data_IF_031314754819
#
_entry.id   IF_031314754819
#
_cell.length_a   1.000
_cell.length_b   1.000
_cell.length_c   1.000
_cell.angle_alpha   90.00
_cell.angle_beta   90.00
_cell.angle_gamma   90.00
#
_symmetry.space_group_name_H-M   'P 1'
#
loop_
_entity.id
_entity.type
_entity.pdbx_description
1 polymer ?
#
# COMPACT_ATOMS: atom_id res chain seq x y z
N UNK A 1 -31.37 37.42 41.46
CA UNK A 1 -31.13 36.65 40.57
C UNK A 1 -29.57 37.17 39.97
N UNK A 2 -28.70 37.12 40.38
CA UNK A 2 -27.73 37.38 39.65
C UNK A 2 -27.41 36.38 38.12
N UNK A 3 -27.80 36.84 37.19
CA UNK A 3 -27.07 36.35 35.87
C UNK A 3 -26.23 36.44 35.24
N UNK A 4 -25.54 34.89 35.67
CA UNK A 4 -24.26 34.65 35.42
C UNK A 4 -23.84 34.55 34.13
N UNK A 5 -23.29 35.89 33.10
CA UNK A 5 -23.46 35.66 31.93
C UNK A 5 -22.41 34.30 31.06
N UNK A 6 -22.99 32.97 31.11
CA UNK A 6 -21.76 32.11 30.74
C UNK A 6 -21.10 32.89 29.28
N UNK A 7 -19.82 33.00 29.43
CA UNK A 7 -18.98 33.30 28.14
C UNK A 7 -19.49 32.15 27.04
N UNK A 8 -19.17 33.15 25.97
CA UNK A 8 -19.74 32.71 24.59
C UNK A 8 -18.20 30.90 24.55
N UNK A 9 -18.87 29.98 24.40
CA UNK A 9 -17.78 28.58 24.39
C UNK A 9 -17.06 28.58 23.43
N UNK A 10 -15.68 28.71 23.58
CA UNK A 10 -15.01 28.31 22.13
C UNK A 10 -15.11 27.21 21.68
N UNK A 11 -15.30 27.24 20.44
CA UNK A 11 -15.54 25.87 19.56
C UNK A 11 -13.45 24.94 19.58
N UNK A 12 -13.81 24.13 20.64
CA UNK A 12 -13.14 23.19 20.69
C UNK A 12 -12.27 22.34 19.34
N UNK A 13 -11.08 21.82 19.04
CA UNK A 13 -10.70 21.14 18.24
C UNK A 13 -11.30 19.63 17.65
N UNK A 14 -11.76 19.78 16.59
CA UNK A 14 -12.26 18.17 16.32
C UNK A 14 -11.06 17.17 16.75
N UNK A 15 -11.71 16.03 17.49
CA UNK A 15 -11.12 14.86 18.01
C UNK A 15 -11.01 13.85 16.62
N UNK A 16 -10.05 13.56 16.02
CA UNK A 16 -9.95 12.54 15.05
C UNK A 16 -10.92 11.04 15.11
N UNK A 17 -11.49 10.75 14.93
CA UNK A 17 -12.41 9.55 14.60
C UNK A 17 -12.23 8.47 13.53
N UNK A 18 -12.90 7.24 13.67
CA UNK A 18 -12.90 6.39 12.72
C UNK A 18 -12.07 5.68 12.43
N UNK A 19 -12.23 4.59 11.21
CA UNK A 19 -11.11 3.77 10.95
C UNK A 19 -10.33 3.71 9.59
N UNK A 20 -9.07 3.65 9.81
CA UNK A 20 -8.15 3.05 8.76
C UNK A 20 -8.02 1.55 8.11
N UNK A 21 -8.51 1.44 7.28
CA UNK A 21 -8.16 -0.24 7.02
C UNK A 21 -7.09 -0.23 5.87
N UNK A 22 -6.23 -1.41 6.52
CA UNK A 22 -4.79 -1.17 5.96
C UNK A 22 -5.02 -2.58 4.93
N UNK A 23 -4.57 -2.06 3.48
CA UNK A 23 -4.70 -3.22 2.53
C UNK A 23 -3.24 -4.25 2.75
N UNK A 24 -3.66 -5.40 2.52
CA UNK A 24 -2.53 -6.34 2.41
C UNK A 24 -1.43 -6.09 1.57
N UNK A 25 -0.46 -6.72 1.95
CA UNK A 25 0.80 -6.59 1.03
C UNK A 25 0.73 -7.43 -0.18
N UNK A 26 0.67 -6.53 -1.21
CA UNK A 26 0.82 -7.43 -2.56
C UNK A 26 1.31 -9.20 -2.41
N UNK A 27 0.22 -10.41 -3.20
CA UNK A 27 0.53 -11.44 -2.75
C UNK A 27 1.99 -11.27 -4.27
N UNK A 28 2.72 -11.63 -3.68
CA UNK A 28 4.14 -12.63 -4.62
C UNK A 28 3.60 -13.64 -5.44
N UNK A 29 3.68 -13.94 -6.57
CA UNK A 29 2.83 -14.40 -7.57
C UNK A 29 3.77 -15.75 -7.42
N UNK A 30 3.20 -16.60 -7.01
CA UNK A 30 4.01 -17.69 -6.20
C UNK A 30 4.58 -18.24 -8.17
N UNK A 31 5.98 -18.16 -8.29
CA UNK A 31 5.97 -18.49 -9.44
C UNK A 31 5.67 -19.73 -10.44
N UNK A 32 4.27 -20.26 -10.68
CA UNK A 32 4.38 -20.98 -11.47
C UNK A 32 5.20 -21.52 -12.55
N UNK A 33 6.09 -22.60 -11.75
CA UNK A 33 7.51 -23.31 -12.02
C UNK A 33 7.15 -22.94 -13.64
N UNK A 34 8.54 -23.89 -14.22
CA UNK A 34 8.52 -24.27 -15.40
C UNK A 34 7.06 -25.21 -16.21
N UNK A 35 5.80 -25.35 -15.82
CA UNK A 35 4.53 -25.41 -16.00
C UNK A 35 4.03 -24.24 -16.85
N UNK A 36 4.28 -22.99 -16.01
CA UNK A 36 3.82 -21.62 -16.75
C UNK A 36 4.15 -21.68 -18.24
N UNK A 37 5.73 -22.22 -17.95
CA UNK A 37 6.57 -21.72 -19.73
C UNK A 37 6.33 -22.63 -20.68
N UNK A 38 6.03 -23.76 -19.83
CA UNK A 38 5.91 -24.55 -20.48
C UNK A 38 4.46 -24.78 -21.89
N UNK A 39 3.31 -24.58 -21.02
CA UNK A 39 2.44 -23.95 -21.56
C UNK A 39 2.41 -23.07 -22.35
N UNK A 40 2.65 -21.80 -22.29
CA UNK A 40 2.98 -21.09 -23.45
C UNK A 40 3.60 -21.43 -25.01
N UNK A 41 4.74 -22.50 -24.78
CA UNK A 41 5.81 -23.08 -25.76
C UNK A 41 4.85 -23.93 -26.46
N UNK A 42 3.61 -24.24 -25.82
CA UNK A 42 3.46 -25.41 -26.37
C UNK A 42 3.08 -25.38 -27.93
N UNK A 43 2.35 -24.12 -28.01
CA UNK A 43 1.44 -23.64 -29.23
C UNK A 43 2.68 -23.55 -30.16
N UNK A 44 4.20 -22.77 -30.05
CA UNK A 44 5.09 -22.41 -30.56
C UNK A 44 6.26 -23.97 -31.02
N UNK A 45 5.86 -25.09 -30.63
CA UNK A 45 6.36 -26.75 -30.92
C UNK A 45 5.52 -27.02 -32.08
N UNK A 46 4.11 -26.82 -32.01
CA UNK A 46 3.22 -27.31 -33.08
C UNK A 46 3.52 -26.88 -34.09
N UNK A 47 3.84 -25.08 -34.39
CA UNK A 47 4.03 -24.80 -35.43
C UNK A 47 5.60 -25.06 -35.94
N UNK A 48 6.24 -25.25 -34.81
CA UNK A 48 7.90 -25.91 -35.72
C UNK A 48 7.58 -27.34 -36.16
N UNK A 49 6.95 -28.31 -36.02
CA UNK A 49 6.46 -29.30 -36.52
C UNK A 49 5.98 -29.38 -37.54
N UNK A 50 4.85 -28.30 -38.46
CA UNK A 50 4.39 -28.43 -39.82
C UNK A 50 5.29 -27.67 -40.52
N UNK A 51 6.16 -26.96 -39.94
CA UNK A 51 7.33 -26.18 -40.66
C UNK A 51 8.55 -27.49 -41.15
N UNK A 52 8.77 -28.16 -40.42
CA UNK A 52 9.84 -29.41 -40.40
C UNK A 52 8.72 -30.30 -41.27
N UNK A 53 7.52 -30.30 -41.06
CA UNK A 53 7.19 -31.27 -42.31
C UNK A 53 7.10 -30.86 -43.57
N UNK A 54 6.11 -29.67 -44.07
CA UNK A 54 6.66 -29.32 -45.19
C UNK A 54 8.17 -28.92 -45.47
N UNK A 55 8.44 -28.61 -44.81
CA UNK A 55 10.39 -29.00 -45.46
C UNK A 55 10.74 -29.81 -45.90
N UNK A 56 10.29 -31.28 -45.24
CA UNK A 56 10.61 -32.57 -45.51
C UNK A 56 9.69 -33.09 -46.46
N UNK A 57 8.50 -32.46 -47.10
CA UNK A 57 7.73 -32.79 -47.87
C UNK A 57 8.31 -32.16 -49.57
N UNK A 58 8.95 -30.75 -49.16
CA UNK A 58 9.35 -30.31 -50.16
C UNK A 58 11.42 -30.58 -50.65
N UNK A 59 11.96 -31.95 -49.60
CA UNK A 59 12.71 -32.19 -49.92
C UNK A 59 13.36 -32.86 -50.82
N UNK A 60 12.31 -33.65 -51.75
CA UNK A 60 12.50 -34.73 -52.93
C UNK A 60 13.43 -34.83 -53.84
N UNK A 61 14.05 -33.60 -53.68
CA UNK A 61 15.56 -32.82 -54.89
C UNK A 61 16.62 -32.85 -54.23
N UNK A 62 17.32 -33.40 -53.94
CA UNK A 62 19.05 -33.51 -53.39
C UNK A 62 19.94 -31.88 -52.55
N UNK A 63 20.41 -32.69 -51.70
CA UNK A 63 22.11 -32.15 -51.77
C UNK A 63 21.92 -31.11 -50.21
N UNK A 64 23.23 -30.97 -49.89
CA UNK A 64 23.23 -30.18 -48.18
C UNK A 64 22.73 -28.85 -48.63
N UNK A 65 21.80 -28.43 -49.03
CA UNK A 65 21.56 -27.09 -49.06
C UNK A 65 20.53 -26.82 -48.23
N UNK A 66 19.43 -28.42 -48.17
CA UNK A 66 18.42 -28.43 -47.07
C UNK A 66 18.89 -28.26 -45.32
N UNK A 67 19.91 -29.35 -45.53
CA UNK A 67 20.45 -29.32 -43.99
C UNK A 67 20.64 -28.09 -43.68
N UNK A 68 21.78 -27.24 -44.39
CA UNK A 68 22.16 -25.78 -43.90
C UNK A 68 20.97 -24.88 -43.62
N UNK A 69 19.81 -24.85 -44.40
CA UNK A 69 18.75 -24.09 -44.48
C UNK A 69 17.04 -24.89 -42.73
N UNK A 70 17.86 -26.14 -42.50
CA UNK A 70 17.22 -26.33 -41.35
C UNK A 70 18.28 -26.23 -39.60
N UNK A 71 19.48 -26.71 -40.45
CA UNK A 71 20.16 -25.79 -39.36
C UNK A 71 20.39 -24.31 -38.62
N UNK A 72 20.25 -23.23 -39.83
CA UNK A 72 19.97 -22.23 -39.34
C UNK A 72 18.31 -21.66 -38.71
N UNK A 73 17.45 -22.61 -39.31
CA UNK A 73 16.00 -22.52 -38.91
C UNK A 73 16.57 -22.75 -37.12
N UNK A 74 16.76 -23.97 -36.67
CA UNK A 74 17.22 -24.83 -35.46
C UNK A 74 17.98 -23.51 -34.62
N UNK A 75 18.90 -22.61 -35.49
CA UNK A 75 19.62 -21.64 -34.51
C UNK A 75 18.75 -20.59 -34.45
N UNK A 76 18.41 -20.12 -35.45
CA UNK A 76 17.11 -19.10 -35.14
C UNK A 76 16.25 -19.08 -34.32
N UNK A 77 15.84 -20.09 -33.95
CA UNK A 77 14.47 -21.03 -33.35
C UNK A 77 15.21 -20.84 -31.56
N UNK A 78 15.96 -21.25 -31.30
CA UNK A 78 16.93 -21.36 -29.94
C UNK A 78 17.30 -20.47 -29.42
N UNK A 79 17.81 -19.02 -30.50
CA UNK A 79 17.90 -17.93 -30.25
C UNK A 79 16.63 -17.13 -29.90
N UNK A 80 15.37 -17.59 -30.07
CA UNK A 80 14.19 -16.35 -30.01
C UNK A 80 13.82 -17.45 -28.68
N UNK A 81 14.25 -18.34 -28.49
CA UNK A 81 13.65 -19.21 -27.28
C UNK A 81 14.22 -18.52 -26.08
N UNK A 82 15.67 -18.20 -26.39
CA UNK A 82 16.50 -17.38 -25.08
C UNK A 82 16.34 -16.38 -24.68
N UNK A 83 16.01 -15.38 -25.67
CA UNK A 83 15.50 -13.82 -25.76
C UNK A 83 14.28 -14.24 -25.43
N UNK A 84 13.34 -14.88 -25.55
CA UNK A 84 12.06 -14.72 -24.91
C UNK A 84 12.31 -14.99 -23.86
N UNK A 85 12.45 -15.63 -23.07
CA UNK A 85 13.20 -16.61 -21.11
C UNK A 85 13.91 -14.88 -20.83
N UNK A 86 14.77 -14.47 -21.33
CA UNK A 86 15.07 -13.32 -20.57
C UNK A 86 14.63 -11.82 -20.59
N UNK A 87 13.45 -11.75 -21.44
CA UNK A 87 12.49 -11.15 -21.67
C UNK A 87 11.46 -11.00 -20.58
N UNK A 88 10.89 -12.43 -20.37
CA UNK A 88 10.06 -12.88 -19.13
C UNK A 88 10.89 -12.66 -17.76
N UNK A 89 12.12 -13.13 -17.95
CA UNK A 89 12.55 -12.24 -16.37
C UNK A 89 12.72 -11.11 -16.42
N UNK A 90 13.26 -10.32 -17.17
CA UNK A 90 13.17 -8.62 -16.47
C UNK A 90 11.75 -8.86 -16.50
N UNK A 91 10.34 -8.46 -17.29
CA UNK A 91 9.49 -8.25 -16.55
C UNK A 91 8.84 -8.58 -15.68
N UNK A 92 8.78 -9.60 -15.21
CA UNK A 92 8.79 -9.90 -13.67
C UNK A 92 9.66 -9.80 -12.56
N UNK A 93 10.76 -9.41 -12.65
CA UNK A 93 11.53 -8.36 -12.04
C UNK A 93 11.18 -7.08 -11.60
N UNK A 94 10.29 -6.52 -13.03
CA UNK A 94 9.99 -5.30 -13.22
C UNK A 94 8.92 -5.38 -12.16
N UNK A 95 7.92 -6.11 -12.59
CA UNK A 95 6.61 -6.09 -12.00
C UNK A 95 6.55 -6.53 -10.56
N UNK A 96 7.75 -6.99 -9.79
CA UNK A 96 7.53 -7.71 -8.07
C UNK A 96 8.56 -6.44 -7.81
N UNK A 97 9.05 -5.32 -7.85
CA UNK A 97 9.76 -4.47 -7.72
C UNK A 97 8.47 -3.43 -8.08
N UNK A 98 8.16 -2.82 -9.24
CA UNK A 98 7.44 -1.82 -9.26
C UNK A 98 6.03 -2.46 -7.74
N UNK A 99 5.41 -3.76 -7.44
CA UNK A 99 4.72 -3.83 -6.84
C UNK A 99 5.19 -3.37 -5.62
N UNK A 100 6.32 -3.98 -4.98
CA UNK A 100 6.98 -3.55 -3.70
C UNK A 100 7.19 -1.97 -3.47
N UNK A 101 7.48 -1.12 -4.54
CA UNK A 101 7.20 0.25 -5.10
C UNK A 101 6.13 1.12 -4.42
N UNK A 102 5.34 0.44 -4.89
CA UNK A 102 3.73 1.10 -5.02
C UNK A 102 3.14 0.89 -3.34
N UNK A 103 3.62 -0.96 -3.15
CA UNK A 103 3.02 -0.83 -1.62
C UNK A 103 3.93 -0.01 -0.47
N UNK A 104 5.31 0.35 -0.64
CA UNK A 104 5.84 1.22 0.23
C UNK A 104 5.42 2.86 0.26
N UNK A 105 5.16 3.24 -1.06
CA UNK A 105 4.74 4.56 -1.48
C UNK A 105 3.54 4.55 -0.25
N UNK A 106 2.53 3.58 -0.77
CA UNK A 106 0.87 3.43 0.37
C UNK A 106 1.42 3.67 1.51
N UNK A 107 2.03 2.54 2.45
CA UNK A 107 3.23 2.90 3.63
C UNK A 107 3.43 4.20 4.02
N UNK A 108 3.62 4.36 3.57
CA UNK A 108 4.07 5.93 3.41
C UNK A 108 3.18 7.38 3.53
N UNK A 109 2.12 6.58 2.99
CA UNK A 109 0.82 7.50 2.90
C UNK A 109 -0.42 7.26 4.28
N UNK A 110 -0.39 6.46 4.52
CA UNK A 110 -0.52 5.79 5.95
C UNK A 110 0.09 6.15 6.91
N UNK A 111 0.99 5.96 7.12
CA UNK A 111 2.02 6.91 7.94
C UNK A 111 2.10 8.19 8.50
N UNK A 112 1.71 8.76 6.98
CA UNK A 112 1.47 10.83 6.87
C UNK A 112 0.07 10.61 7.49
N UNK A 113 -1.02 9.75 7.70
CA UNK A 113 -2.41 9.92 8.12
C UNK A 113 -2.15 9.96 9.21
N UNK A 114 -1.87 9.10 10.04
CA UNK A 114 -0.99 8.32 11.14
C UNK A 114 -0.75 9.80 11.48
N UNK A 115 0.29 10.12 11.50
CA UNK A 115 0.73 11.20 12.28
C UNK A 115 -0.24 12.46 11.98
N UNK A 116 -0.62 12.71 11.40
CA UNK A 116 -1.63 14.11 11.09
C UNK A 116 -2.75 13.91 12.27
N UNK A 117 -3.47 12.57 12.26
CA UNK A 117 -4.05 11.89 13.17
C UNK A 117 -3.93 12.49 14.58
N UNK A 118 -2.62 11.97 15.10
CA UNK A 118 -1.74 12.14 15.81
C UNK A 118 -1.77 13.60 16.83
N UNK A 119 -1.18 14.18 15.58
CA UNK A 119 -1.10 15.85 15.62
C UNK A 119 -2.43 16.76 16.33
N UNK A 120 -3.42 16.00 15.21
CA UNK A 120 -4.72 16.40 15.63
C UNK A 120 -4.67 16.36 16.99
N UNK A 121 -5.22 15.09 17.39
CA UNK A 121 -5.36 14.18 19.20
C UNK A 121 -4.76 15.09 20.24
N UNK A 122 -3.87 15.17 19.88
CA UNK A 122 -2.97 16.23 20.72
C UNK A 122 -2.83 17.47 20.73
N UNK A 123 -3.42 18.25 19.57
CA UNK A 123 -4.11 19.76 19.79
C UNK A 123 -5.53 19.46 20.59
N UNK A 124 -6.16 18.63 20.31
CA UNK A 124 -7.61 18.53 21.00
C UNK A 124 -7.55 18.23 22.35
N UNK A 125 -6.43 16.99 23.16
CA UNK A 125 -6.54 16.94 24.09
C UNK A 125 -5.22 18.35 24.76
N UNK A 126 -4.77 18.86 24.40
CA UNK A 126 -3.85 19.73 25.22
C UNK A 126 -4.90 21.14 25.09
N UNK A 127 -6.12 21.28 23.87
CA UNK A 127 -6.49 22.09 24.41
C UNK A 127 -7.99 22.16 25.08
N UNK A 128 -8.39 20.19 25.23
CA UNK A 128 -9.13 20.18 26.74
C UNK A 128 -8.67 19.82 27.94
N UNK A 129 -7.74 20.11 27.82
CA UNK A 129 -6.45 19.73 29.27
C UNK A 129 -5.19 20.46 28.89
N UNK A 130 -5.18 22.11 29.55
CA UNK A 130 -3.80 22.90 29.41
C UNK A 130 -3.22 22.32 30.03
N UNK A 131 -2.24 22.82 29.90
CA UNK A 131 -0.80 22.34 30.74
C UNK A 131 -0.94 23.80 31.60
N UNK A 132 -0.29 22.80 33.05
CA UNK A 132 -0.98 23.89 34.24
C UNK A 132 0.01 24.84 34.49
N UNK A 133 0.79 25.36 33.62
CA UNK A 133 1.50 26.75 33.32
C UNK A 133 0.99 27.81 32.49
N UNK A 134 0.31 27.09 31.91
CA UNK A 134 -0.55 27.39 30.98
C UNK A 134 -2.03 28.51 31.66
N UNK A 135 -2.74 27.85 32.79
CA UNK A 135 -3.71 27.94 33.66
C UNK A 135 -3.64 29.68 34.42
N UNK A 136 -2.69 30.44 34.97
CA UNK A 136 -3.12 31.22 35.31
C UNK A 136 -3.64 32.63 34.30
N UNK A 137 -2.47 32.37 33.00
CA UNK A 137 -2.81 32.95 31.91
C UNK A 137 -4.51 33.24 31.32
N UNK A 138 -4.98 31.43 31.65
CA UNK A 138 -6.74 31.77 30.62
C UNK A 138 -7.53 31.82 32.01
N UNK A 139 -6.83 31.72 33.36
CA UNK A 139 -7.76 32.53 34.61
C UNK A 139 -7.92 34.61 34.32
N UNK A 140 -6.22 35.06 34.28
CA UNK A 140 -6.39 36.23 34.00
C UNK A 140 -6.94 36.71 32.74
N UNK A 141 -6.48 35.79 31.29
CA UNK A 141 -7.69 36.27 30.29
C UNK A 141 -9.36 36.19 30.33
N UNK A 142 -9.65 35.62 31.24
CA UNK A 142 -10.99 34.81 31.54
C UNK A 142 -11.80 34.11 30.19
N UNK A 143 -10.91 33.71 29.32
CA UNK A 143 -11.50 33.25 27.58
C UNK A 143 -11.99 32.23 28.57
N UNK A 144 -12.08 31.09 29.32
CA UNK A 144 -12.49 29.73 29.42
C UNK A 144 -12.83 29.46 30.73
N UNK A 145 -12.96 30.10 32.17
CA UNK A 145 -13.54 30.35 32.94
C UNK A 145 -14.66 29.78 32.75
N UNK A 146 -15.57 29.08 33.33
CA UNK A 146 -16.44 28.79 33.69
C UNK A 146 -17.08 27.96 32.40
N UNK A 147 -16.70 27.63 31.21
CA UNK A 147 -16.62 26.99 30.14
C UNK A 147 -17.24 25.41 30.48
N UNK A 148 -16.71 24.67 31.37
CA UNK A 148 -17.36 23.38 31.74
C UNK A 148 -18.42 23.69 32.56
N UNK A 149 -19.64 22.91 32.66
CA UNK A 149 -20.69 22.99 33.64
C UNK A 149 -20.73 21.15 34.11
N UNK A 150 -21.80 21.25 35.44
CA UNK A 150 -21.97 19.72 35.45
C UNK A 150 -22.67 19.02 34.51
N UNK A 151 -23.11 18.94 33.63
CA UNK A 151 -23.41 18.32 32.24
C UNK A 151 -22.86 18.37 31.10
N UNK A 152 -21.21 18.79 31.51
CA UNK A 152 -20.54 18.10 30.67
C UNK A 152 -19.09 17.09 31.05
N UNK A 153 -19.22 16.14 29.62
CA UNK A 153 -18.73 14.83 29.81
C UNK A 153 -17.04 15.07 30.82
N UNK A 154 -16.63 16.31 30.47
CA UNK A 154 -14.99 16.95 30.87
C UNK A 154 -15.43 17.59 31.91
N UNK A 155 -16.20 17.05 32.77
CA UNK A 155 -16.59 18.43 34.19
C UNK A 155 -15.92 17.42 35.46
N UNK A 156 -14.58 18.17 35.78
CA UNK A 156 -13.48 17.69 36.84
C UNK A 156 -12.83 17.07 36.42
N UNK A 157 -12.69 16.74 35.24
CA UNK A 157 -11.47 16.03 34.44
C UNK A 157 -10.07 16.69 35.02
N UNK A 158 -9.44 16.44 35.27
CA UNK A 158 -8.05 17.36 35.51
C UNK A 158 -6.80 16.64 34.86
N UNK A 159 -5.86 17.03 34.25
CA UNK A 159 -4.71 16.47 33.92
C UNK A 159 -3.87 16.61 34.82
N UNK A 160 -3.30 15.28 35.37
CA UNK A 160 -2.46 15.15 36.33
C UNK A 160 -0.76 14.79 35.91
N UNK A 161 -0.57 14.28 34.82
CA UNK A 161 0.72 14.09 33.69
C UNK A 161 0.18 13.54 32.18
N UNK A 162 1.55 13.20 31.50
CA UNK A 162 1.71 12.85 30.41
C UNK A 162 2.40 11.79 30.08
N UNK A 163 1.45 10.83 29.22
CA UNK A 163 1.87 9.58 29.11
C UNK A 163 1.62 9.39 27.41
N UNK A 164 1.99 8.43 26.81
CA UNK A 164 1.76 7.43 26.10
C UNK A 164 0.00 7.36 25.90
N UNK A 165 -0.45 7.81 24.63
CA UNK A 165 -1.91 7.43 24.74
C UNK A 165 -2.20 6.69 23.09
N UNK A 166 -2.84 5.59 23.07
CA UNK A 166 -3.59 5.20 22.26
C UNK A 166 -4.33 6.56 20.86
N UNK A 167 -4.17 5.72 19.54
CA UNK A 167 -4.53 6.93 18.82
C UNK A 167 -6.15 6.81 18.45
N UNK A 168 -6.64 7.08 18.18
CA UNK A 168 -8.44 7.51 18.38
C UNK A 168 -8.58 7.50 16.78
N UNK A 169 -7.71 7.31 16.08
CA UNK A 169 -8.15 6.62 14.87
C UNK A 169 -7.23 5.25 14.35
N UNK A 170 -8.53 4.26 14.62
CA UNK A 170 -8.23 2.67 14.09
C UNK A 170 -7.56 2.47 13.05
N UNK A 171 -6.45 1.71 13.36
CA UNK A 171 -5.88 1.40 12.60
C UNK A 171 -6.43 -0.25 12.11
N UNK A 172 -6.80 -0.35 10.71
CA UNK A 172 -7.55 -1.93 10.99
C UNK A 172 -6.60 -2.72 10.57
N UNK A 173 -5.89 -4.07 10.75
CA UNK A 173 -5.40 -4.94 9.80
C UNK A 173 -6.11 -5.22 8.75
N UNK A 174 -5.18 -6.04 7.67
CA UNK A 174 -5.61 -6.39 6.65
C UNK A 174 -6.60 -7.74 7.16
N UNK A 175 -7.17 -8.29 6.36
CA UNK A 175 -7.81 -9.79 6.78
C UNK A 175 -7.12 -9.91 6.22
N UNK A 176 -6.31 -11.37 6.78
CA UNK A 176 -5.42 -12.27 6.46
C UNK A 176 -5.71 -13.32 6.33
N UNK A 177 -5.52 -13.61 4.62
CA UNK A 177 -6.66 -14.90 3.95
C UNK A 177 -5.59 -16.19 4.50
N UNK A 178 -6.32 -17.02 4.74
CA UNK A 178 -5.49 -17.94 5.90
C UNK A 178 -4.95 -18.80 4.73
#
# INVERSE_FOLDING_TARGET
>A
MTTTLRGQRLEAPEMPSGELRLQAPPELDRSEGASGVMMNAIPMLGSLGSIVLVASMGAGGGGGRSYIAAGMFLFATLGFIVVQIDRQRKQRAQSVTGSRTEYLRYLSSVRTVAREAAAQQRRALTWQHPEPGSLPALAEERSRVWERGAGDPTFLHVRYGVCSQELALRLVPPESAP
#
